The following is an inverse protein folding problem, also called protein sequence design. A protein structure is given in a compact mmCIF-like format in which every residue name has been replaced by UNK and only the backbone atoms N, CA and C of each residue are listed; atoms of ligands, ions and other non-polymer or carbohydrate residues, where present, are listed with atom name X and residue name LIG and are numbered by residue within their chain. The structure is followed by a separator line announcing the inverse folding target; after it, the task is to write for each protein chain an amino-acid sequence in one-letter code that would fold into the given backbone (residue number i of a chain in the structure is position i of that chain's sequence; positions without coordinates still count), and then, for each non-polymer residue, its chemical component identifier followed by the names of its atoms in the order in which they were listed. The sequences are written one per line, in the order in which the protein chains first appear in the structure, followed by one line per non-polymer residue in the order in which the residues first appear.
data_IF_512563082098
#
_entry.id   IF_512563082098
#
_cell.length_a   1.000
_cell.length_b   1.000
_cell.length_c   1.000
_cell.angle_alpha   90.00
_cell.angle_beta   90.00
_cell.angle_gamma   90.00
#
_symmetry.space_group_name_H-M   'P 1'
#
loop_
_entity.id
_entity.type
_entity.pdbx_description
1 polymer ?
#
# COMPACT_ATOMS: atom_id res chain seq x y z
N UNK A 1 -0.85 2.33 -1.25
CA UNK A 1 -0.07 1.85 -2.45
C UNK A 1 0.61 3.37 -2.68
N UNK A 2 1.99 3.59 -2.91
CA UNK A 2 2.77 4.40 -3.11
C UNK A 2 3.65 4.31 -4.15
N UNK A 3 3.72 5.09 -5.26
CA UNK A 3 4.05 5.11 -6.60
C UNK A 3 5.21 5.88 -7.02
N UNK A 4 6.78 5.67 -6.77
CA UNK A 4 7.53 6.30 -7.32
C UNK A 4 7.41 7.32 -8.73
N UNK A 5 8.16 8.10 -8.76
CA UNK A 5 8.53 8.71 -10.51
C UNK A 5 9.26 7.93 -11.31
N UNK A 6 10.07 6.82 -10.79
CA UNK A 6 10.67 5.59 -11.66
C UNK A 6 9.38 4.49 -11.91
N UNK A 7 8.10 4.54 -11.35
CA UNK A 7 7.02 3.70 -11.52
C UNK A 7 7.56 2.17 -11.23
N UNK A 8 8.35 2.50 -9.53
CA UNK A 8 7.97 1.37 -8.80
C UNK A 8 6.81 1.69 -7.33
N UNK A 9 6.28 0.87 -7.26
CA UNK A 9 5.60 1.00 -6.03
C UNK A 9 6.57 0.37 -4.61
N UNK A 10 6.39 1.31 -3.62
CA UNK A 10 6.70 0.78 -2.26
C UNK A 10 5.98 -0.45 -1.72
N UNK A 11 6.84 -1.09 -1.49
CA UNK A 11 6.16 -2.67 -0.19
C UNK A 11 6.69 -2.51 0.67
N UNK A 12 6.54 -3.34 1.91
CA UNK A 12 6.93 -3.50 2.95
C UNK A 12 6.84 -5.28 3.32
N UNK A 13 7.66 -5.83 4.17
CA UNK A 13 7.67 -7.25 4.62
C UNK A 13 7.62 -7.31 5.70
N UNK A 14 5.63 -7.99 5.95
CA UNK A 14 5.54 -8.04 7.46
C UNK A 14 5.23 -9.65 8.02
N UNK A 15 5.94 -9.60 9.39
CA UNK A 15 5.23 -11.11 9.71
C UNK A 15 4.13 -11.13 10.22
N UNK A 16 2.98 -12.21 9.49
CA UNK A 16 1.40 -12.23 9.59
C UNK A 16 1.17 -13.09 10.62
N UNK A 17 1.59 -13.35 11.99
CA UNK A 17 0.99 -14.64 13.08
C UNK A 17 -0.40 -15.13 12.40
N UNK A 18 -1.12 -14.33 12.27
CA UNK A 18 -2.36 -15.54 11.80
C UNK A 18 -1.85 -16.46 10.70
N UNK A 19 -1.43 -16.53 9.66
CA UNK A 19 -1.17 -17.23 8.29
C UNK A 19 0.16 -17.70 8.96
N UNK A 20 1.54 -17.63 10.01
CA UNK A 20 2.30 -17.68 10.12
C UNK A 20 3.75 -17.89 9.21
N UNK A 21 3.50 -16.85 8.69
CA UNK A 21 4.53 -16.91 7.37
C UNK A 21 4.52 -14.75 6.98
N UNK A 22 5.68 -14.63 6.35
CA UNK A 22 5.74 -12.85 5.59
C UNK A 22 5.31 -13.01 4.68
N UNK A 23 4.23 -11.90 4.45
CA UNK A 23 3.53 -11.10 3.58
C UNK A 23 4.72 -9.74 2.81
N UNK A 24 4.31 -10.39 1.62
CA UNK A 24 4.53 -8.70 1.12
C UNK A 24 3.26 -7.76 0.61
N UNK A 25 3.39 -6.77 1.30
CA UNK A 25 2.26 -6.08 1.79
C UNK A 25 2.10 -4.21 1.17
N UNK A 26 1.19 -3.88 0.23
CA UNK A 26 1.40 -2.37 0.57
C UNK A 26 1.18 -1.66 1.99
N UNK A 27 2.18 -0.69 2.30
CA UNK A 27 1.98 0.58 3.71
C UNK A 27 0.83 0.57 4.48
N UNK A 28 0.41 -0.02 5.13
CA UNK A 28 -1.19 0.18 5.84
C UNK A 28 -1.05 0.37 7.61
N UNK A 29 -1.90 1.12 8.05
CA UNK A 29 -2.01 0.62 9.60
C UNK A 29 -3.59 0.54 9.70
N UNK A 30 -4.00 0.58 11.42
CA UNK A 30 -5.05 1.13 11.90
C UNK A 30 -5.37 2.50 12.09
N UNK A 31 -6.32 3.07 11.78
CA UNK A 31 -7.16 4.26 12.69
C UNK A 31 -6.76 4.45 13.85
N UNK A 32 -5.92 5.67 14.31
CA UNK A 32 -6.39 5.98 15.60
C UNK A 32 -7.96 6.54 16.06
N UNK A 33 -8.30 6.66 17.54
CA UNK A 33 -9.36 7.06 17.77
C UNK A 33 -9.90 8.96 16.96
N UNK A 34 -10.86 8.44 16.05
CA UNK A 34 -11.41 9.98 15.48
C UNK A 34 -10.34 10.15 14.31
N UNK A 35 -9.17 9.58 14.26
CA UNK A 35 -8.53 9.99 13.02
C UNK A 35 -9.08 9.76 11.65
N UNK A 36 -9.16 10.82 10.09
CA UNK A 36 -9.54 10.64 9.33
C UNK A 36 -8.53 9.85 8.26
N UNK A 37 -9.20 8.67 7.47
CA UNK A 37 -7.90 7.30 6.67
C UNK A 37 -7.45 8.31 5.86
N UNK A 38 -7.56 9.28 5.27
CA UNK A 38 -6.39 9.86 4.52
C UNK A 38 -5.20 10.29 5.40
N UNK A 39 -5.58 10.92 6.69
CA UNK A 39 -4.41 10.77 7.88
C UNK A 39 -3.59 9.86 7.72
N UNK A 40 -4.12 8.96 8.37
CA UNK A 40 -4.10 7.96 8.72
C UNK A 40 -2.87 6.76 7.45
N UNK A 41 -3.49 6.95 6.45
CA UNK A 41 -3.12 6.61 4.81
C UNK A 41 -1.57 7.21 4.77
N UNK A 42 -1.13 8.88 5.29
CA UNK A 42 -0.19 9.64 5.12
C UNK A 42 0.86 8.90 6.35
N UNK A 43 0.32 9.22 7.53
CA UNK A 43 1.17 8.82 8.75
C UNK A 43 2.00 7.83 8.53
N UNK A 44 0.93 6.30 8.03
CA UNK A 44 1.52 4.86 8.41
C UNK A 44 2.29 4.94 6.85
N UNK A 45 2.43 5.62 5.91
CA UNK A 45 3.31 5.52 5.10
C UNK A 45 4.75 6.63 5.69
N UNK A 46 4.38 7.14 6.07
CA UNK A 46 6.00 7.65 6.52
C UNK A 46 6.41 6.43 7.73
N UNK A 47 5.90 6.47 8.38
CA UNK A 47 6.15 5.65 9.70
C UNK A 47 7.07 4.51 9.07
N UNK A 48 6.45 3.47 8.06
CA UNK A 48 7.04 2.26 8.24
C UNK A 48 7.84 2.54 6.94
N UNK A 49 7.94 3.49 6.01
CA UNK A 49 9.00 3.41 5.14
C UNK A 49 9.37 4.70 4.64
N UNK A 50 9.03 5.54 5.77
CA UNK A 50 10.04 6.81 5.28
C UNK A 50 9.47 8.05 4.53
N UNK A 51 9.10 7.44 3.67
CA UNK A 51 8.16 8.36 2.29
C UNK A 51 6.92 8.89 3.08
N UNK A 52 7.22 10.61 2.07
CA UNK A 52 6.36 11.18 2.38
C UNK A 52 5.46 11.37 0.80
N UNK A 53 4.08 11.47 1.04
CA UNK A 53 3.52 12.27 -0.27
C UNK A 53 3.61 13.48 -0.62
N UNK A 54 3.59 13.98 -1.90
CA UNK A 54 3.59 15.31 -2.73
C UNK A 54 1.95 15.43 -2.78
N UNK A 55 1.42 14.07 -3.31
CA UNK A 55 -0.28 14.01 -3.59
C UNK A 55 -0.77 12.80 -3.38
N UNK A 56 -1.98 12.81 -2.81
CA UNK A 56 -2.45 11.61 -2.29
C UNK A 56 -3.92 11.76 -2.72
N UNK A 57 -4.19 10.36 -3.31
CA UNK A 57 -5.91 10.69 -3.83
C UNK A 57 -6.61 9.21 -3.74
N UNK A 58 -7.98 9.27 -3.20
CA UNK A 58 -8.82 8.11 -3.01
C UNK A 58 -8.86 7.14 -4.38
N UNK A 59 -8.58 5.71 -3.73
CA UNK A 59 -8.25 4.66 -4.88
C UNK A 59 -9.94 4.29 -5.05
N UNK A 60 -9.95 3.31 -4.00
CA UNK A 60 -11.31 2.37 -3.45
C UNK A 60 -11.00 2.13 -2.18
N UNK A 61 -12.78 1.42 -1.37
CA UNK A 61 -12.95 1.10 -0.47
C UNK A 61 -13.17 -0.49 -0.38
N UNK A 62 -12.47 -1.36 0.58
CA UNK A 62 -12.61 -2.86 0.18
C UNK A 62 -13.07 -3.31 1.54
N UNK A 63 -14.35 -3.96 1.65
CA UNK A 63 -14.55 -5.39 2.78
C UNK A 63 -14.24 -5.86 3.04
N UNK A 64 -13.24 -6.72 3.84
CA UNK A 64 -12.33 -7.93 3.64
C UNK A 64 -13.18 -9.17 3.85
N UNK A 65 -13.93 -9.05 4.46
CA UNK A 65 -14.97 -10.65 4.52
C UNK A 65 -16.12 -10.66 5.29
N UNK A 66 -17.03 -10.08 4.13
CA UNK A 66 -18.28 -9.31 4.73
C UNK A 66 -19.11 -10.24 5.43
N UNK A 67 -18.77 -11.15 4.79
CA UNK A 67 -19.66 -12.46 6.00
C UNK A 67 -19.41 -13.03 7.05
N UNK A 68 -18.14 -12.71 8.06
CA UNK A 68 -18.19 -12.31 9.49
C UNK A 68 -17.62 -11.09 9.98
N UNK A 69 -16.35 -10.72 9.35
CA UNK A 69 -15.59 -9.01 9.53
C UNK A 69 -16.38 -8.30 9.21
N UNK A 70 -16.26 -7.20 9.71
CA UNK A 70 -16.83 -5.60 9.56
C UNK A 70 -15.67 -4.33 8.97
N UNK A 71 -14.40 -5.03 8.91
CA UNK A 71 -13.34 -4.45 8.37
C UNK A 71 -13.35 -3.81 7.07
N UNK A 72 -13.38 -2.54 7.37
CA UNK A 72 -12.28 -1.49 5.66
C UNK A 72 -11.63 -1.38 5.68
N UNK A 73 -11.06 -1.51 4.44
CA UNK A 73 -9.83 -1.07 4.43
C UNK A 73 -9.83 0.30 3.23
N UNK A 74 -9.52 1.45 3.41
CA UNK A 74 -9.66 2.20 2.33
C UNK A 74 -8.10 2.76 1.69
N UNK A 75 -8.32 2.66 0.52
CA UNK A 75 -6.70 2.68 -0.37
C UNK A 75 -6.72 3.98 -1.21
N UNK A 76 -5.82 4.34 -0.67
CA UNK A 76 -5.34 5.58 -1.42
C UNK A 76 -4.13 5.23 -2.41
N UNK A 77 -3.70 6.07 -3.41
CA UNK A 77 -2.59 5.89 -4.44
C UNK A 77 -1.97 7.27 -3.59
N UNK A 78 -0.81 7.44 -3.58
CA UNK A 78 0.10 8.07 -3.10
C UNK A 78 1.16 8.26 -4.42
N UNK A 79 1.72 9.89 -4.70
CA UNK A 79 2.13 9.66 -5.88
C UNK A 79 3.39 11.09 -5.21
N UNK A 80 4.50 11.58 -6.06
CA UNK A 80 5.31 12.47 -5.92
C UNK A 80 5.69 12.54 -4.25
N UNK A 81 6.54 11.18 -3.98
CA UNK A 81 6.99 10.72 -3.29
C UNK A 81 8.94 11.28 -2.73
N UNK A 82 8.73 11.83 -1.67
CA UNK A 82 9.71 12.29 -1.11
C UNK A 82 10.35 11.36 0.10
N UNK A 83 11.61 11.13 0.00
CA UNK A 83 12.03 10.38 0.92
C UNK A 83 12.79 11.37 2.52
N UNK A 84 12.04 10.64 3.61
CA UNK A 84 12.62 11.59 4.95
C UNK A 84 12.46 10.44 5.57
N UNK A 85 13.74 10.46 6.89
CA UNK A 85 13.75 9.42 7.55
C UNK A 85 12.72 8.51 7.73
N UNK A 86 12.64 7.11 8.29
CA UNK A 86 11.11 6.59 8.75
C UNK A 86 11.93 6.68 9.67
N UNK A 87 9.98 6.65 10.42
CA UNK A 87 9.52 7.06 12.00
C UNK A 87 8.72 5.45 12.74
N UNK A 88 9.37 4.75 12.81
CA UNK A 88 8.90 3.68 13.15
C UNK A 88 8.65 3.28 14.98
N UNK A 89 7.25 2.83 14.95
CA UNK A 89 7.06 2.26 16.37
C UNK A 89 7.99 1.95 17.02
N UNK A 90 8.02 1.59 18.33
CA UNK A 90 9.52 0.97 18.95
C UNK A 90 9.74 -0.74 18.45
N UNK A 91 8.00 -1.42 17.78
CA UNK A 91 8.04 -2.43 17.98
C UNK A 91 7.96 -3.26 16.22
N UNK A 92 8.08 -2.19 15.28
CA UNK A 92 7.87 -2.35 13.82
C UNK A 92 9.25 -2.27 13.37
N UNK A 93 9.54 -3.61 13.04
CA UNK A 93 10.38 -3.94 12.09
C UNK A 93 10.21 -3.84 10.59
N UNK A 94 10.39 -3.03 9.98
CA UNK A 94 9.24 -2.86 8.34
C UNK A 94 11.05 -3.23 7.44
N UNK A 95 11.09 -3.62 6.55
CA UNK A 95 12.23 -3.55 5.20
C UNK A 95 11.17 -2.96 4.34
N UNK A 96 11.96 -2.55 3.63
CA UNK A 96 11.39 -1.38 2.35
C UNK A 96 11.51 -1.92 1.01
N UNK A 97 11.00 -2.55 -0.26
CA UNK A 97 11.23 -2.87 -1.04
C UNK A 97 10.45 -2.33 -2.13
N UNK A 98 11.35 -1.80 -3.42
CA UNK A 98 10.89 -1.11 -4.23
C UNK A 98 10.68 -1.98 -5.85
N UNK A 99 9.86 -2.08 -6.25
CA UNK A 99 9.21 -3.07 -7.25
C UNK A 99 8.70 -2.27 -8.50
N UNK A 100 9.33 -2.65 -9.57
CA UNK A 100 8.10 -1.64 -10.40
C UNK A 100 6.56 -2.60 -10.72
N UNK A 101 5.73 -1.77 -10.94
CA UNK A 101 4.60 -2.45 -11.02
C UNK A 101 4.01 -3.28 -11.89
N UNK A 102 4.85 -3.05 -12.98
CA UNK A 102 4.37 -4.19 -13.47
C UNK A 102 4.95 -5.66 -13.28
N UNK A 103 6.08 -5.70 -12.70
CA UNK A 103 6.67 -7.16 -12.16
C UNK A 103 5.50 -7.37 -10.84
N UNK A 104 5.01 -6.27 -9.81
CA UNK A 104 4.26 -6.53 -8.93
C UNK A 104 3.13 -7.53 -9.14
N UNK A 105 2.43 -6.67 -10.55
CA UNK A 105 1.10 -7.13 -11.36
C UNK A 105 1.38 -8.94 -11.56
N UNK A 106 2.67 -8.98 -12.25
CA UNK A 106 3.16 -10.19 -12.41
C UNK A 106 3.25 -11.11 -10.96
N UNK A 107 3.52 -10.96 -10.09
CA UNK A 107 3.40 -11.86 -8.89
C UNK A 107 2.14 -11.69 -8.41
N UNK A 108 1.59 -11.33 -8.69
CA UNK A 108 -0.69 -11.05 -8.10
C UNK A 108 -0.89 -12.11 -8.50
N UNK A 109 -0.75 -11.98 -10.21
CA UNK A 109 -1.53 -13.01 -11.02
C UNK A 109 -1.09 -14.18 -11.17
N UNK A 110 0.39 -14.45 -10.48
CA UNK A 110 0.84 -15.86 -10.55
C UNK A 110 0.84 -16.12 -9.01
N UNK A 111 0.10 -15.71 -8.35
CA UNK A 111 -0.32 -15.89 -6.64
C UNK A 111 0.79 -15.74 -5.99
N UNK A 112 1.74 -15.09 -5.69
CA UNK A 112 3.01 -14.87 -4.95
C UNK A 112 2.27 -14.11 -4.18
N UNK A 113 1.56 -12.77 -4.16
CA UNK A 113 0.86 -11.98 -3.68
C UNK A 113 -0.36 -12.67 -3.07
N UNK A 114 -0.55 -12.48 -2.04
CA UNK A 114 -2.31 -12.83 -1.83
C UNK A 114 -2.65 -11.58 -0.65
N UNK A 115 -2.05 -10.61 -0.44
CA UNK A 115 -2.59 -9.68 1.08
C UNK A 115 -3.35 -8.79 -0.04
N UNK A 116 -5.16 -9.18 0.51
CA UNK A 116 -5.78 -8.38 -0.45
C UNK A 116 -5.98 -6.66 -0.85
N UNK A 117 -5.55 -6.45 -0.16
CA UNK A 117 -5.34 -4.64 -0.08
C UNK A 117 -4.17 -4.41 -1.53
N UNK A 118 -2.86 -5.20 -0.78
CA UNK A 118 -2.10 -5.25 -1.96
C UNK A 118 -2.48 -5.79 -3.62
N UNK A 119 -3.37 -6.99 -3.55
CA UNK A 119 -3.85 -7.07 -4.96
C UNK A 119 -4.58 -6.49 -5.65
N UNK A 120 -5.66 -5.75 -4.44
CA UNK A 120 -6.38 -4.73 -5.08
C UNK A 120 -5.98 -3.39 -5.71
N UNK A 121 -4.76 -2.97 -4.65
CA UNK A 121 -4.39 -1.22 -4.57
C UNK A 121 -3.34 -1.67 -6.12
N UNK A 122 -2.94 -2.98 -6.48
CA UNK A 122 -2.22 -2.96 -7.81
C UNK A 122 -3.00 -2.95 -8.99
N UNK A 123 -4.00 -3.89 -8.64
CA UNK A 123 -4.77 -3.81 -10.33
C UNK A 123 -5.63 -2.71 -10.39
N UNK A 124 -5.79 -1.65 -9.24
CA UNK A 124 -6.48 -0.45 -9.42
C UNK A 124 -5.39 0.49 -10.20
N UNK A 125 -3.92 0.90 -9.69
CA UNK A 125 -3.58 0.92 -9.80
C UNK A 125 -2.99 1.00 -11.40
N UNK A 126 -2.66 -0.05 -11.96
CA UNK A 126 -2.29 -0.67 -13.06
C UNK A 126 -3.55 -0.49 -14.07
N UNK A 127 -4.95 -1.00 -13.93
CA UNK A 127 -6.21 -0.08 -14.60
C UNK A 127 -5.92 1.58 -14.81
N UNK A 128 -5.78 2.09 -14.34
CA UNK A 128 -6.01 3.48 -13.98
C UNK A 128 -4.40 4.35 -14.77
N UNK A 129 -3.11 3.37 -14.68
CA UNK A 129 -2.25 3.99 -15.74
C UNK A 129 -2.54 3.35 -17.50
N UNK A 130 -3.65 2.24 -17.29
CA UNK A 130 -3.98 2.45 -18.92
C UNK A 130 -4.83 3.22 -19.41
N UNK A 131 -6.03 3.24 -18.44
CA UNK A 131 -7.09 4.51 -18.85
C UNK A 131 -5.96 5.65 -19.24
N UNK A 132 -5.24 6.07 -18.12
CA UNK A 132 -4.69 7.34 -18.95
C UNK A 132 -3.97 7.42 -19.89
N UNK A 133 -3.38 5.76 -20.40
CA UNK A 133 -2.44 6.08 -21.35
C UNK A 133 -0.96 6.45 -20.95
N UNK A 134 -0.82 6.01 -19.63
CA UNK A 134 0.49 6.29 -18.81
C UNK A 134 0.84 7.79 -18.66
N UNK A 135 0.09 8.69 -18.64
CA UNK A 135 0.91 9.75 -18.74
C UNK A 135 0.06 10.64 -17.64
N UNK A 136 -0.58 10.45 -16.84
CA UNK A 136 -0.78 10.84 -15.15
C UNK A 136 -0.95 9.73 -13.92
N UNK A 137 -0.42 8.98 -13.56
CA UNK A 137 -0.81 8.16 -12.39
C UNK A 137 -0.29 9.41 -11.04
#
# INVERSE_FOLDING_TARGET
MALTESGKIVLVRQYRTAIDRVTVEIPAGKLDPGEDPLDCAKRELHEETGFRAGRIRFLTSIVTTCGFCDEIIHIYLATKLEFDAPDPDDDEFVNVDLVPLHELIDAVLDGKIEDAKTVVGALACDSIAHRLGGAEL
#
